data_IF_275180221017
#
_entry.id   IF_275180221017
#
_cell.length_a   1.000
_cell.length_b   1.000
_cell.length_c   1.000
_cell.angle_alpha   90.00
_cell.angle_beta   90.00
_cell.angle_gamma   90.00
#
_symmetry.space_group_name_H-M   'P 1'
#
loop_
_entity.id
_entity.type
_entity.pdbx_description
1 polymer ?
#
# COMPACT_ATOMS: atom_id res chain seq x y z
N UNK A 1 -2.83 22.79 -1.37
CA UNK A 1 -2.51 21.79 -0.21
C UNK A 1 -1.37 21.61 -0.73
N UNK A 2 -0.20 21.70 0.46
CA UNK A 2 0.83 21.09 0.07
C UNK A 2 0.90 20.08 0.89
N UNK A 3 1.72 19.28 -0.06
CA UNK A 3 2.53 18.06 0.05
C UNK A 3 3.62 18.26 1.14
N UNK A 4 3.44 18.07 2.48
CA UNK A 4 4.27 17.82 2.95
C UNK A 4 5.48 16.83 2.95
N UNK A 5 6.49 17.28 1.51
CA UNK A 5 7.69 16.79 1.61
C UNK A 5 8.16 16.06 3.38
N UNK A 6 7.93 14.92 4.00
CA UNK A 6 9.03 14.94 4.51
C UNK A 6 10.46 14.32 3.79
N UNK A 7 11.14 15.12 4.13
CA UNK A 7 12.41 14.95 3.19
C UNK A 7 12.87 13.61 3.91
N UNK A 8 13.57 12.75 2.64
CA UNK A 8 13.34 11.52 3.08
C UNK A 8 14.42 11.35 4.08
N UNK A 9 13.83 10.49 5.02
CA UNK A 9 15.00 10.12 6.53
C UNK A 9 15.29 8.58 6.56
N UNK A 10 16.69 8.12 6.54
CA UNK A 10 17.40 7.51 6.99
C UNK A 10 16.60 6.57 7.90
N UNK A 11 15.94 4.98 7.41
CA UNK A 11 15.63 4.49 8.37
C UNK A 11 16.56 3.87 9.34
N UNK A 12 16.13 3.08 10.85
CA UNK A 12 16.75 3.25 12.08
C UNK A 12 17.43 1.87 11.68
N UNK A 13 18.37 1.80 12.22
CA UNK A 13 19.44 0.35 12.25
C UNK A 13 18.46 -0.62 12.37
N UNK A 14 18.85 -1.47 11.36
CA UNK A 14 18.14 -2.82 11.16
C UNK A 14 16.53 -2.55 10.39
N UNK A 15 15.96 -1.38 10.02
CA UNK A 15 14.71 -1.10 9.30
C UNK A 15 14.87 -1.10 7.92
N UNK A 16 14.14 -1.53 6.95
CA UNK A 16 13.88 -1.31 5.75
C UNK A 16 12.86 -0.38 5.31
N UNK A 17 12.87 0.38 4.34
CA UNK A 17 12.08 1.86 3.98
C UNK A 17 11.51 0.74 2.50
N UNK A 18 10.09 0.62 2.70
CA UNK A 18 9.69 0.45 1.11
C UNK A 18 8.42 1.33 0.66
N UNK A 19 9.03 2.15 -0.23
CA UNK A 19 8.36 3.31 -0.89
C UNK A 19 7.40 2.25 -1.65
N UNK A 20 5.93 2.45 -1.41
CA UNK A 20 4.79 2.03 -2.56
C UNK A 20 3.92 3.19 -3.08
N UNK A 21 3.50 2.90 -4.09
CA UNK A 21 2.56 3.98 -5.19
C UNK A 21 1.97 3.11 -5.72
N UNK A 22 0.42 3.28 -6.07
CA UNK A 22 -0.19 2.87 -6.95
C UNK A 22 -1.15 3.25 -7.60
N UNK A 23 -0.64 3.43 -9.02
CA UNK A 23 -1.90 3.79 -10.07
C UNK A 23 -2.77 2.69 -11.14
N UNK A 24 -3.98 3.66 -10.98
CA UNK A 24 -5.37 3.29 -11.17
C UNK A 24 -4.94 3.97 -13.13
N UNK A 25 -4.95 2.78 -14.08
CA UNK A 25 -5.55 3.23 -15.19
C UNK A 25 -6.63 3.15 -15.91
N UNK A 26 -7.58 4.11 -16.38
CA UNK A 26 -8.61 3.37 -17.20
C UNK A 26 -8.12 2.47 -18.25
N UNK A 27 -8.35 1.63 -18.62
CA UNK A 27 -7.68 0.69 -18.61
C UNK A 27 -7.06 0.94 -20.89
N UNK A 28 -6.06 0.73 -20.70
CA UNK A 28 -6.11 -0.63 -21.94
C UNK A 28 -4.32 -1.42 -22.01
N UNK A 29 -4.32 -2.24 -21.96
CA UNK A 29 -2.88 -3.07 -22.08
C UNK A 29 -1.54 -2.94 -21.39
N UNK A 30 -1.39 -3.85 -20.36
CA UNK A 30 -0.23 -4.03 -20.24
C UNK A 30 0.18 -5.88 -19.61
N UNK A 31 0.93 -6.38 -20.08
CA UNK A 31 1.16 -7.75 -19.82
C UNK A 31 1.77 -8.01 -18.81
N UNK A 32 0.80 -8.81 -17.75
CA UNK A 32 1.07 -8.69 -16.52
C UNK A 32 -0.31 -9.03 -15.41
N UNK A 33 -1.26 -9.39 -15.67
CA UNK A 33 -2.55 -9.60 -14.91
C UNK A 33 -2.38 -10.68 -14.16
N UNK A 34 -2.50 -10.37 -13.22
CA UNK A 34 -3.00 -11.80 -12.12
C UNK A 34 -5.00 -11.32 -12.30
N UNK A 35 -5.18 -12.43 -12.87
CA UNK A 35 -6.68 -12.53 -13.08
C UNK A 35 -7.24 -12.84 -11.77
N UNK A 36 -8.05 -10.94 -11.52
CA UNK A 36 -8.73 -10.76 -10.30
C UNK A 36 -9.17 -9.45 -10.34
N UNK A 37 -10.63 -9.34 -10.30
CA UNK A 37 -11.47 -7.94 -10.28
C UNK A 37 -10.80 -6.78 -10.69
N UNK A 38 -11.10 -5.93 -11.90
CA UNK A 38 -11.03 -4.66 -11.98
C UNK A 38 -10.82 -4.05 -11.07
N UNK A 39 -9.31 -3.30 -11.04
CA UNK A 39 -9.35 -2.45 -9.98
C UNK A 39 -9.84 -0.90 -10.44
N UNK A 40 -11.17 -0.49 -10.17
CA UNK A 40 -12.30 0.13 -10.22
C UNK A 40 -11.60 1.50 -9.70
N UNK A 41 -10.82 2.11 -8.88
CA UNK A 41 -10.58 2.98 -8.07
C UNK A 41 -8.94 2.88 -7.76
N UNK A 42 -8.44 4.11 -7.51
CA UNK A 42 -7.25 4.39 -7.41
C UNK A 42 -7.00 3.64 -6.05
N UNK A 43 -7.90 4.02 -5.04
CA UNK A 43 -7.67 3.40 -3.68
C UNK A 43 -7.41 2.08 -3.52
N UNK A 44 -7.98 1.43 -3.95
CA UNK A 44 -7.58 -0.11 -4.29
C UNK A 44 -6.50 -0.33 -5.23
N UNK A 45 -6.30 0.18 -5.78
CA UNK A 45 -4.83 0.18 -6.45
C UNK A 45 -3.81 0.33 -5.37
N UNK A 46 -3.76 1.20 -4.54
CA UNK A 46 -2.98 1.55 -3.35
C UNK A 46 -3.05 0.62 -2.29
N UNK A 47 -4.18 0.08 -2.06
CA UNK A 47 -4.30 -0.94 -1.01
C UNK A 47 -3.71 -2.07 -1.70
N UNK A 48 -3.82 -2.36 -2.85
CA UNK A 48 -3.00 -3.94 -3.95
C UNK A 48 -1.57 -3.42 -3.50
N UNK A 49 -0.85 -2.65 -4.05
CA UNK A 49 0.25 -2.13 -4.05
C UNK A 49 0.77 -2.17 -2.47
N UNK A 50 0.19 -1.91 -1.74
CA UNK A 50 1.10 -2.18 -0.31
C UNK A 50 1.09 -3.66 0.04
N UNK A 51 0.06 -4.02 -0.28
CA UNK A 51 0.16 -5.55 -0.01
C UNK A 51 0.89 -6.51 -0.66
N UNK A 52 1.16 -6.03 -1.94
CA UNK A 52 2.24 -6.62 -2.81
C UNK A 52 3.30 -6.49 -2.21
N UNK A 53 3.92 -4.84 -2.30
CA UNK A 53 5.14 -4.30 -1.63
C UNK A 53 5.51 -5.25 -0.48
N UNK A 54 4.21 -5.51 0.64
CA UNK A 54 4.52 -6.69 2.16
C UNK A 54 4.58 -7.83 1.58
N UNK A 55 4.10 -8.19 0.78
CA UNK A 55 4.15 -9.73 0.43
C UNK A 55 6.26 -10.05 -0.06
N UNK A 56 6.43 -8.85 -0.80
CA UNK A 56 7.94 -8.93 -1.52
C UNK A 56 8.59 -8.66 -0.50
N UNK A 57 8.28 -7.78 0.63
CA UNK A 57 9.40 -7.77 1.87
C UNK A 57 9.94 -9.32 2.73
N UNK A 58 8.66 -9.93 2.93
CA UNK A 58 8.27 -11.28 3.39
C UNK A 58 9.12 -12.10 2.46
N UNK A 59 9.03 -11.92 1.42
CA UNK A 59 9.73 -12.95 0.91
C UNK A 59 11.21 -13.11 0.64
N UNK A 60 11.64 -12.04 1.03
CA UNK A 60 13.12 -11.37 1.37
C UNK A 60 13.51 -11.44 2.69
N UNK A 61 12.75 -12.14 3.53
CA UNK A 61 13.09 -12.08 5.22
C UNK A 61 13.54 -11.17 5.78
N UNK A 62 12.79 -10.09 5.56
CA UNK A 62 12.69 -8.75 5.99
C UNK A 62 11.31 -8.51 7.12
N UNK A 63 11.88 -8.57 8.66
CA UNK A 63 10.96 -8.23 9.74
C UNK A 63 10.71 -6.78 10.21
N UNK A 64 11.44 -6.31 9.81
CA UNK A 64 11.47 -4.63 9.90
C UNK A 64 10.95 -3.64 9.09
N UNK A 65 10.27 -3.66 8.40
CA UNK A 65 10.23 -2.51 7.12
C UNK A 65 9.14 -1.26 7.83
N UNK A 66 9.43 -0.21 7.23
CA UNK A 66 8.80 0.97 7.27
C UNK A 66 7.71 1.29 5.78
N UNK A 67 7.03 0.97 5.56
CA UNK A 67 6.11 1.00 4.44
C UNK A 67 5.72 2.76 4.50
N UNK A 68 5.60 3.37 3.20
CA UNK A 68 5.47 4.48 3.16
C UNK A 68 4.89 4.79 1.98
N UNK A 69 3.33 5.37 1.64
CA UNK A 69 2.89 5.86 0.45
C UNK A 69 1.95 7.19 0.66
N UNK A 70 1.54 7.72 -0.72
CA UNK A 70 1.23 9.18 -0.21
C UNK A 70 0.18 9.03 -0.37
N UNK A 71 -0.92 8.35 0.16
CA UNK A 71 -2.07 8.43 -0.06
C UNK A 71 -2.77 8.44 1.39
N UNK A 72 -3.39 9.54 1.55
CA UNK A 72 -3.85 10.10 3.25
C UNK A 72 -4.88 9.17 3.54
N UNK A 73 -5.91 9.36 2.62
CA UNK A 73 -7.22 8.65 2.89
C UNK A 73 -6.89 7.74 3.11
N UNK A 74 -6.47 6.62 2.61
CA UNK A 74 -5.80 5.43 2.51
C UNK A 74 -4.87 5.10 4.55
N UNK A 75 -4.29 5.76 4.92
CA UNK A 75 -3.77 5.95 5.81
C UNK A 75 -4.71 6.21 6.89
N UNK A 76 -5.96 7.26 6.86
CA UNK A 76 -6.35 7.22 7.94
C UNK A 76 -7.57 6.35 7.74
N UNK A 77 -7.74 5.34 6.90
CA UNK A 77 -8.63 3.88 6.48
C UNK A 77 -7.84 2.93 8.17
N UNK A 78 -6.49 2.96 7.75
CA UNK A 78 -5.84 1.81 7.93
C UNK A 78 -5.91 2.18 9.45
N UNK A 79 -5.47 3.49 10.35
CA UNK A 79 -5.57 3.95 10.93
C UNK A 79 -7.02 4.06 11.80
N UNK A 80 -8.52 3.42 11.24
CA UNK A 80 -9.11 3.26 11.94
C UNK A 80 -9.64 4.94 12.07
N UNK A 81 -9.68 5.72 11.34
CA UNK A 81 -10.08 7.32 11.63
C UNK A 81 -11.18 7.22 11.08
N UNK A 82 -11.05 6.47 9.27
CA UNK A 82 -12.65 6.21 8.70
C UNK A 82 -12.77 5.31 8.33
N UNK A 83 -14.24 4.77 8.33
CA UNK A 83 -14.53 3.50 7.98
C UNK A 83 -15.15 3.63 6.66
N UNK A 84 -14.22 3.07 5.47
CA UNK A 84 -14.93 2.68 4.30
C UNK A 84 -15.46 1.22 3.98
N UNK A 85 -16.75 0.76 3.67
CA UNK A 85 -17.35 -0.43 3.32
C UNK A 85 -16.49 -1.05 2.67
N UNK A 86 -16.21 -0.67 1.24
CA UNK A 86 -15.46 -1.05 0.43
C UNK A 86 -13.90 -1.38 0.58
N UNK A 87 -13.47 -1.15 1.45
CA UNK A 87 -12.14 -1.56 1.60
C UNK A 87 -11.85 -2.02 2.73
N UNK A 88 -12.95 -2.94 3.65
CA UNK A 88 -12.82 -3.38 4.66
C UNK A 88 -11.82 -4.83 4.61
N UNK A 89 -12.10 -5.57 3.60
CA UNK A 89 -11.74 -6.66 3.15
C UNK A 89 -10.13 -6.23 2.87
N UNK A 90 -9.86 -5.47 2.22
CA UNK A 90 -8.35 -5.03 1.75
C UNK A 90 -7.73 -4.78 3.65
N UNK A 91 -8.43 -3.70 4.14
CA UNK A 91 -7.83 -3.01 5.45
C UNK A 91 -7.69 -4.59 6.55
N UNK A 92 -8.27 -5.64 6.25
CA UNK A 92 -8.42 -7.02 7.00
C UNK A 92 -6.94 -7.69 6.47
N UNK A 93 -6.82 -7.81 5.10
CA UNK A 93 -5.01 -8.31 4.26
C UNK A 93 -4.32 -7.59 4.81
N UNK A 94 -4.24 -6.03 4.40
CA UNK A 94 -2.69 -5.61 5.26
C UNK A 94 -2.66 -5.83 6.32
N UNK A 95 -3.87 -5.66 7.47
CA UNK A 95 -3.56 -6.48 8.87
C UNK A 95 -3.31 -7.52 9.05
N UNK A 96 -3.70 -8.73 8.12
CA UNK A 96 -3.34 -10.05 7.90
C UNK A 96 -1.88 -9.97 8.03
N UNK A 97 -1.28 -9.76 7.13
CA UNK A 97 0.29 -9.37 6.31
C UNK A 97 0.60 -8.18 7.36
N UNK A 98 0.58 -7.48 7.96
CA UNK A 98 0.88 -6.92 9.22
C UNK A 98 1.49 -6.99 10.24
N UNK A 99 1.70 -8.65 10.64
CA UNK A 99 1.84 -9.37 11.54
C UNK A 99 3.07 -10.31 11.56
#
# INVERSE_FOLDING_TARGET
>A
MQTQDQAWKRPRVGYHKCNFDGSSMNATSFAGQALGNMILNAMEAEFQTLIIAMQHCWSLTYTKVIFEGDNQKMMDILNNKVLHFGMYNWTREVRWWSR
#
